data_IF_494013644285
#
_entry.id   IF_494013644285
#
_cell.length_a   1.000
_cell.length_b   1.000
_cell.length_c   1.000
_cell.angle_alpha   90.00
_cell.angle_beta   90.00
_cell.angle_gamma   90.00
#
_symmetry.space_group_name_H-M   'P 1'
#
loop_
_entity.id
_entity.type
_entity.pdbx_description
1 polymer ?
#
# COMPACT_ATOMS: atom_id res chain seq x y z
N UNK A 1 -6.87 -12.42 10.74
CA UNK A 1 -6.60 -12.08 9.48
C UNK A 1 -5.02 -11.08 9.81
N UNK A 2 -4.42 -10.33 9.17
CA UNK A 2 -3.27 -9.33 9.44
C UNK A 2 -3.87 -7.97 8.97
N UNK A 3 -3.79 -7.08 8.94
CA UNK A 3 -3.31 -5.69 8.02
C UNK A 3 -2.22 -5.24 8.41
N UNK A 4 -1.61 -4.41 7.73
CA UNK A 4 -0.21 -4.37 7.33
C UNK A 4 -0.47 -3.07 6.95
N UNK A 5 -0.95 -1.51 7.24
CA UNK A 5 -0.78 -0.12 6.85
C UNK A 5 -1.60 0.77 7.80
N UNK A 6 -1.29 2.12 7.35
CA UNK A 6 -2.00 2.79 8.52
C UNK A 6 -3.65 2.71 8.52
N UNK A 7 -4.09 2.33 9.03
CA UNK A 7 -5.57 1.85 9.44
C UNK A 7 -6.30 3.44 9.20
N UNK A 8 -6.39 3.90 8.29
CA UNK A 8 -7.40 5.29 7.80
C UNK A 8 -8.83 4.62 8.31
N UNK A 9 -9.03 3.19 7.72
CA UNK A 9 -10.46 2.81 8.14
C UNK A 9 -11.19 2.26 6.34
N UNK A 10 -10.55 3.32 5.48
CA UNK A 10 -11.09 3.34 4.57
C UNK A 10 -10.80 1.61 3.44
N UNK A 11 -10.14 1.04 3.64
CA UNK A 11 -9.94 -0.40 3.02
C UNK A 11 -10.78 -1.72 3.89
N UNK A 12 -9.71 -0.75 5.30
CA UNK A 12 -10.44 -2.53 6.14
C UNK A 12 -11.72 -2.55 6.94
N UNK A 13 -12.53 -1.07 6.70
CA UNK A 13 -13.94 -1.33 6.91
C UNK A 13 -15.13 -2.14 5.94
N UNK A 14 -14.76 -1.96 4.83
CA UNK A 14 -15.25 -2.96 3.54
C UNK A 14 -14.94 -4.33 3.55
N UNK A 15 -13.64 -4.23 3.86
CA UNK A 15 -12.65 -6.02 4.28
C UNK A 15 -13.53 -6.57 5.80
N UNK A 16 -13.73 -5.68 6.49
CA UNK A 16 -14.18 -6.50 8.27
C UNK A 16 -15.81 -6.64 8.28
N UNK A 17 -16.49 -5.83 7.26
CA UNK A 17 -17.57 -5.63 7.02
C UNK A 17 -18.56 -6.81 6.16
N UNK A 18 -17.73 -7.11 4.96
CA UNK A 18 -18.09 -7.91 4.24
C UNK A 18 -17.95 -9.87 4.94
N UNK A 19 -16.47 -9.72 5.70
CA UNK A 19 -16.62 -10.62 6.79
C UNK A 19 -17.39 -10.85 7.63
N UNK A 20 -17.85 -9.93 8.56
CA UNK A 20 -18.73 -9.79 9.31
C UNK A 20 -20.43 -10.23 8.58
N UNK A 21 -20.42 -10.06 7.69
CA UNK A 21 -21.94 -10.25 7.16
C UNK A 21 -22.11 -11.44 7.05
N UNK A 22 -20.61 -12.08 6.99
CA UNK A 22 -20.97 -13.67 6.82
C UNK A 22 -20.89 -14.51 7.89
N UNK A 23 -21.17 -13.96 9.30
CA UNK A 23 -21.26 -14.28 10.44
C UNK A 23 -20.13 -14.89 10.84
N UNK A 24 -18.67 -14.74 10.32
CA UNK A 24 -17.74 -14.90 11.17
C UNK A 24 -17.55 -14.41 11.87
N UNK A 25 -16.40 -15.00 13.14
CA UNK A 25 -15.98 -14.59 14.47
C UNK A 25 -14.24 -14.52 13.75
N UNK A 26 -13.71 -12.84 13.95
CA UNK A 26 -12.92 -12.71 13.34
C UNK A 26 -12.14 -11.94 14.86
N UNK A 27 -10.58 -12.39 14.39
CA UNK A 27 -9.76 -12.19 15.08
C UNK A 27 -8.79 -10.92 14.18
N UNK A 28 -8.82 -9.62 14.45
CA UNK A 28 -8.30 -8.95 13.43
C UNK A 28 -6.86 -8.36 14.21
N UNK A 29 -5.58 -8.37 13.25
CA UNK A 29 -4.54 -7.71 14.20
C UNK A 29 -4.38 -6.45 12.81
N UNK A 30 -3.86 -5.58 13.79
CA UNK A 30 -3.94 -4.34 13.04
C UNK A 30 -1.75 -4.13 13.52
N UNK A 31 -0.64 -4.01 12.83
CA UNK A 31 0.95 -3.55 12.86
C UNK A 31 1.14 -2.29 12.41
N UNK A 32 1.13 -1.52 13.22
CA UNK A 32 1.14 -0.11 12.21
C UNK A 32 2.24 0.85 13.40
N UNK A 33 3.07 1.53 12.56
CA UNK A 33 4.19 2.18 14.12
C UNK A 33 3.80 3.45 14.14
N UNK A 34 3.03 3.94 13.41
CA UNK A 34 1.85 5.11 13.23
C UNK A 34 0.94 5.63 14.74
N UNK A 35 1.39 6.07 15.82
CA UNK A 35 0.55 6.09 17.10
C UNK A 35 -0.61 7.23 16.54
N UNK A 36 -0.51 8.10 15.70
CA UNK A 36 -1.63 8.66 14.91
C UNK A 36 -2.61 7.59 14.73
N UNK A 37 -2.02 6.99 13.42
CA UNK A 37 -2.71 6.03 12.99
C UNK A 37 -3.41 5.20 12.97
N UNK A 38 -2.58 4.38 14.58
CA UNK A 38 -3.42 3.32 15.12
C UNK A 38 -4.67 4.21 16.49
N UNK A 39 -4.78 5.25 17.00
CA UNK A 39 -5.00 6.06 17.42
C UNK A 39 -6.42 6.16 16.92
N UNK A 40 -6.70 6.87 15.69
CA UNK A 40 -7.58 7.12 14.30
C UNK A 40 -8.23 6.03 14.34
N UNK A 41 -7.72 4.01 14.21
CA UNK A 41 -8.33 3.26 13.91
C UNK A 41 -9.16 2.68 15.79
N UNK A 42 -8.35 2.62 16.62
CA UNK A 42 -8.54 2.16 17.75
C UNK A 42 -10.56 3.29 18.06
N UNK A 43 -10.08 4.73 17.75
CA UNK A 43 -11.40 5.12 18.02
C UNK A 43 -12.49 4.80 17.21
N UNK A 44 -12.52 4.49 15.27
CA UNK A 44 -13.52 4.03 14.86
C UNK A 44 -13.48 2.85 15.03
N UNK A 45 -12.82 1.77 15.49
CA UNK A 45 -13.28 0.40 15.80
C UNK A 45 -14.64 0.54 17.65
N UNK A 46 -13.99 1.72 18.20
CA UNK A 46 -14.82 1.59 19.98
C UNK A 46 -16.29 2.25 18.72
N UNK A 47 -16.48 3.32 18.02
CA UNK A 47 -17.21 4.20 17.44
C UNK A 47 -18.48 2.70 16.74
N UNK A 48 -17.50 1.63 15.71
CA UNK A 48 -18.52 0.92 15.68
C UNK A 48 -19.01 -0.33 16.18
N UNK A 49 -18.34 -0.36 17.40
CA UNK A 49 -18.32 -1.49 17.99
C UNK A 49 -20.01 -0.90 19.36
N UNK A 50 -19.64 0.54 19.48
CA UNK A 50 -20.76 1.19 20.21
C UNK A 50 -22.48 1.28 19.53
N UNK A 51 -22.23 1.30 18.12
CA UNK A 51 -23.25 1.04 17.24
C UNK A 51 -24.31 -0.35 17.20
N UNK A 52 -23.53 -1.44 17.41
CA UNK A 52 -23.83 -2.62 17.84
C UNK A 52 -23.34 -3.25 16.83
N UNK A 53 -22.08 -3.10 15.76
CA UNK A 53 -20.96 -3.30 14.63
C UNK A 53 -20.10 -4.15 15.32
N UNK A 54 -19.96 -4.72 14.82
CA UNK A 54 -18.35 -5.54 14.25
C UNK A 54 -18.29 -6.72 15.80
N UNK A 55 -19.31 -7.16 15.98
CA UNK A 55 -19.59 -8.15 17.80
C UNK A 55 -18.96 -8.79 17.89
N UNK A 56 -18.93 -9.33 16.84
CA UNK A 56 -17.89 -10.56 16.47
C UNK A 56 -16.56 -10.48 16.26
N UNK A 57 -16.00 -8.80 15.86
CA UNK A 57 -14.45 -8.60 15.83
C UNK A 57 -13.59 -8.73 16.98
N UNK A 58 -12.67 -9.30 17.27
CA UNK A 58 -12.11 -8.88 18.33
C UNK A 58 -10.59 -8.37 17.70
N UNK A 59 -10.29 -7.11 17.87
CA UNK A 59 -8.79 -6.17 17.46
C UNK A 59 -7.77 -6.46 18.80
N UNK A 60 -6.55 -6.87 17.99
CA UNK A 60 -5.49 -6.69 18.58
C UNK A 60 -4.38 -5.16 17.84
N UNK A 61 -3.80 -4.92 18.52
CA UNK A 61 -3.25 -3.61 18.01
C UNK A 61 -1.55 -3.67 18.72
N UNK A 62 -0.44 -4.09 17.30
CA UNK A 62 0.76 -4.02 17.62
C UNK A 62 1.42 -2.60 17.23
N UNK A 63 1.72 -1.52 17.98
CA UNK A 63 2.23 -0.37 17.35
C UNK A 63 3.50 -0.58 16.79
N UNK A 64 4.45 -1.30 15.92
CA UNK A 64 5.39 -1.54 15.72
C UNK A 64 5.41 -1.91 14.42
N UNK A 65 7.03 -1.70 13.38
CA UNK A 65 7.04 -2.02 12.18
C UNK A 65 6.50 -3.40 11.76
N UNK A 66 6.32 -3.51 10.53
CA UNK A 66 5.80 -5.20 10.29
C UNK A 66 7.60 -6.03 10.45
N UNK A 67 8.62 -5.28 10.27
CA UNK A 67 9.94 -6.51 10.20
C UNK A 67 10.28 -6.88 12.01
N UNK A 68 9.95 -5.81 12.72
CA UNK A 68 9.69 -5.93 13.93
C UNK A 68 9.15 -6.98 14.70
N UNK A 69 7.52 -6.75 14.20
CA UNK A 69 6.53 -7.57 14.64
C UNK A 69 7.09 -9.18 13.85
N UNK A 70 7.47 -9.22 13.00
CA UNK A 70 8.05 -10.81 12.35
C UNK A 70 9.21 -11.22 13.30
N UNK A 71 9.98 -10.48 13.77
CA UNK A 71 10.81 -10.93 14.35
C UNK A 71 10.58 -11.68 15.30
N UNK A 72 9.77 -10.82 16.25
CA UNK A 72 9.09 -10.70 17.68
C UNK A 72 8.26 -12.48 17.49
N UNK A 73 7.55 -12.52 16.57
CA UNK A 73 6.45 -13.48 16.45
C UNK A 73 7.17 -14.83 16.01
N UNK A 74 8.70 -14.73 15.39
CA UNK A 74 9.31 -15.82 15.42
C UNK A 74 9.86 -16.31 16.56
N UNK A 75 9.89 -15.48 17.65
CA UNK A 75 10.38 -16.04 18.62
C UNK A 75 9.68 -16.21 19.65
N UNK A 76 8.25 -16.26 19.50
CA UNK A 76 7.22 -16.83 19.91
C UNK A 76 6.57 -18.38 19.93
N UNK A 77 6.52 -18.56 20.68
CA UNK A 77 6.36 -20.77 20.14
C UNK A 77 5.16 -20.57 19.80
N UNK A 78 4.12 -19.74 19.91
CA UNK A 78 2.55 -19.88 19.21
C UNK A 78 2.87 -19.10 17.80
N UNK A 79 2.18 -20.41 16.97
CA UNK A 79 1.95 -20.26 15.77
C UNK A 79 0.89 -19.48 15.47
N UNK A 80 0.86 -17.93 15.20
CA UNK A 80 -0.13 -17.52 14.93
C UNK A 80 0.04 -17.20 13.07
N UNK A 81 -1.29 -17.85 13.09
CA UNK A 81 -1.20 -18.66 11.72
C UNK A 81 -2.41 -17.94 11.09
N UNK A 82 -2.30 -17.11 9.74
CA UNK A 82 -3.37 -16.54 9.46
C UNK A 82 -4.31 -17.03 8.28
N UNK A 83 -5.99 -16.65 8.44
CA UNK A 83 -6.40 -17.29 7.06
C UNK A 83 -6.35 -16.14 5.81
N UNK A 84 -6.08 -14.63 6.44
CA UNK A 84 -6.08 -13.83 5.36
C UNK A 84 -4.69 -12.45 6.08
N UNK A 85 -4.44 -12.35 5.11
CA UNK A 85 -3.07 -11.34 5.49
C UNK A 85 -3.15 -10.14 4.70
N UNK A 86 -3.52 -9.02 4.58
CA UNK A 86 -3.40 -7.96 3.73
C UNK A 86 -2.19 -7.06 3.72
N UNK A 87 -2.01 -6.31 2.54
CA UNK A 87 -1.49 -5.18 2.54
C UNK A 87 -1.36 -4.06 1.51
N UNK A 88 -2.02 -3.22 2.13
CA UNK A 88 -2.76 -2.02 0.73
C UNK A 88 -1.96 -0.54 0.69
N UNK A 89 -0.97 -0.34 0.08
CA UNK A 89 -0.38 0.78 -0.42
C UNK A 89 0.58 1.21 0.67
N UNK A 90 1.20 -0.37 1.16
CA UNK A 90 2.51 0.27 2.33
C UNK A 90 3.69 -0.67 1.87
N UNK A 91 3.71 -1.02 0.81
CA UNK A 91 4.97 -1.55 0.55
C UNK A 91 6.07 -0.51 -0.19
N UNK A 92 6.08 0.15 -0.39
CA UNK A 92 6.45 1.03 -1.47
C UNK A 92 8.18 1.44 -0.71
N UNK A 93 7.75 1.51 0.36
CA UNK A 93 9.06 2.38 1.13
C UNK A 93 9.87 1.16 1.94
N UNK A 94 9.31 -0.07 2.34
CA UNK A 94 9.92 -1.33 2.83
C UNK A 94 11.30 -1.55 2.57
N UNK A 95 12.63 -1.69 3.57
CA UNK A 95 13.55 -1.77 3.22
C UNK A 95 13.74 -3.08 2.67
N UNK A 96 13.68 -4.27 3.00
CA UNK A 96 13.56 -5.72 2.21
C UNK A 96 12.12 -5.84 2.14
N UNK A 97 11.08 -6.02 1.32
CA UNK A 97 10.06 -6.19 0.77
C UNK A 97 9.90 -8.08 0.43
N UNK A 98 10.93 -8.55 -0.17
CA UNK A 98 10.96 -9.88 -0.63
C UNK A 98 11.49 -10.74 1.01
N UNK A 99 12.06 -9.75 1.48
CA UNK A 99 11.80 -10.66 2.67
C UNK A 99 10.50 -10.45 3.77
N UNK A 100 9.87 -9.74 3.94
CA UNK A 100 8.48 -9.17 4.54
C UNK A 100 7.68 -10.56 4.19
N UNK A 101 7.58 -10.39 2.51
CA UNK A 101 6.29 -11.40 1.97
C UNK A 101 7.05 -12.82 2.28
N UNK A 102 8.45 -13.29 2.51
CA UNK A 102 8.61 -14.44 2.56
C UNK A 102 7.82 -14.63 4.43
N UNK A 103 8.35 -13.68 5.02
CA UNK A 103 7.92 -13.73 6.65
C UNK A 103 6.65 -14.42 6.34
N UNK A 104 5.29 -13.03 5.69
CA UNK A 104 3.98 -13.04 5.98
C UNK A 104 3.51 -14.30 5.30
N UNK A 105 4.30 -14.75 3.83
CA UNK A 105 3.53 -16.17 3.43
C UNK A 105 4.05 -17.36 4.69
N UNK A 106 5.11 -17.26 5.21
CA UNK A 106 5.43 -17.98 6.14
C UNK A 106 4.20 -18.10 7.16
N UNK A 107 3.38 -16.87 7.84
CA UNK A 107 2.32 -16.77 8.83
C UNK A 107 0.85 -17.43 7.62
N UNK A 108 0.74 -17.51 6.78
CA UNK A 108 -0.19 -18.06 6.46
C UNK A 108 -0.47 -19.58 6.79
N UNK A 109 -1.74 -19.62 7.04
CA UNK A 109 -2.26 -21.37 7.38
C UNK A 109 -2.58 -21.77 5.89
N UNK A 110 -2.89 -23.51 5.52
CA UNK A 110 -3.20 -23.74 4.44
C UNK A 110 -4.08 -23.31 3.91
N UNK A 111 -3.98 -23.05 2.82
CA UNK A 111 -5.34 -22.17 2.36
C UNK A 111 -5.58 -20.94 2.60
N UNK A 112 -4.78 -20.11 3.39
CA UNK A 112 -4.80 -19.10 3.42
C UNK A 112 -4.34 -17.83 2.41
N UNK A 113 -4.55 -16.41 2.34
CA UNK A 113 -4.81 -15.79 0.91
C UNK A 113 -3.93 -14.78 1.77
N UNK A 114 -2.73 -14.33 0.74
CA UNK A 114 -2.12 -13.18 1.25
C UNK A 114 -2.32 -12.04 -0.16
N UNK A 115 -2.97 -10.61 0.07
CA UNK A 115 -3.39 -10.04 -0.39
C UNK A 115 -3.16 -8.59 -0.76
N UNK A 116 -2.23 -8.10 -1.51
CA UNK A 116 -1.54 -6.86 -2.19
C UNK A 116 -1.66 -6.15 -2.65
N UNK A 117 -2.64 -4.72 -2.69
CA UNK A 117 -2.59 -3.86 -3.67
C UNK A 117 -1.30 -2.42 -3.37
N UNK A 118 -0.98 -2.44 -4.66
CA UNK A 118 -0.23 -1.48 -4.70
C UNK A 118 -0.22 -0.94 -6.53
N UNK A 119 0.36 0.45 -6.50
CA UNK A 119 0.46 1.06 -7.72
C UNK A 119 1.27 0.05 -8.92
N UNK A 120 0.87 0.30 -10.12
CA UNK A 120 0.72 -0.80 -11.30
C UNK A 120 1.08 0.77 -12.31
N UNK A 121 1.82 0.07 -13.57
CA UNK A 121 1.72 0.80 -15.06
C UNK A 121 2.74 1.99 -14.78
N UNK A 122 1.83 3.12 -15.15
CA UNK A 122 2.43 4.77 -15.48
C UNK A 122 3.13 5.07 -13.88
N UNK A 123 2.01 5.19 -12.94
CA UNK A 123 2.39 5.36 -11.63
C UNK A 123 3.63 4.59 -11.35
N UNK A 124 3.78 3.47 -11.32
CA UNK A 124 5.22 2.62 -11.08
C UNK A 124 6.96 3.14 -11.62
N UNK A 125 6.07 3.65 -13.37
CA UNK A 125 6.96 4.48 -14.10
C UNK A 125 7.93 5.71 -13.22
N UNK A 126 6.44 5.88 -12.92
CA UNK A 126 6.75 7.69 -11.96
C UNK A 126 7.48 7.32 -10.74
N UNK A 127 7.32 6.18 -10.15
CA UNK A 127 8.22 6.60 -8.88
C UNK A 127 9.77 6.03 -8.94
N UNK A 128 10.15 5.31 -10.46
CA UNK A 128 11.11 4.75 -10.61
C UNK A 128 12.26 6.15 -11.86
N UNK A 129 11.77 6.90 -12.01
CA UNK A 129 11.89 8.51 -12.48
C UNK A 129 12.39 9.14 -11.19
N UNK A 130 11.11 8.88 -9.78
CA UNK A 130 11.37 9.92 -8.47
C UNK A 130 12.70 9.62 -8.09
N UNK A 131 12.89 8.00 -7.89
CA UNK A 131 14.60 7.38 -7.44
C UNK A 131 15.88 8.07 -7.92
N UNK A 132 15.20 8.99 -9.72
CA UNK A 132 16.96 9.07 -9.68
C UNK A 132 16.64 10.72 -9.28
N UNK A 133 15.65 11.02 -8.35
CA UNK A 133 15.92 12.47 -8.15
C UNK A 133 15.86 12.17 -6.68
N UNK A 134 15.33 11.65 -6.07
CA UNK A 134 15.38 11.24 -4.66
C UNK A 134 15.84 10.13 -4.44
N UNK A 135 17.71 9.88 -4.33
CA UNK A 135 17.97 8.45 -3.56
C UNK A 135 17.46 8.12 -2.31
N UNK A 136 17.19 8.78 -1.59
CA UNK A 136 16.46 8.45 -0.05
C UNK A 136 15.09 7.27 -0.79
N UNK A 137 14.86 7.19 -1.42
CA UNK A 137 13.93 6.48 -2.37
C UNK A 137 14.27 5.27 -3.37
N UNK A 138 15.09 4.26 -2.99
CA UNK A 138 15.77 3.75 -3.80
C UNK A 138 14.86 2.40 -3.01
N UNK A 139 14.37 2.13 -2.17
CA UNK A 139 13.84 0.96 -1.91
C UNK A 139 12.25 0.92 -2.85
N UNK A 140 11.47 2.05 -3.06
CA UNK A 140 10.24 2.60 -3.73
C UNK A 140 10.19 1.21 -4.92
N UNK A 141 9.34 0.37 -4.54
CA UNK A 141 8.70 -0.95 -5.68
C UNK A 141 7.31 -0.48 -6.58
N UNK A 142 7.25 -0.64 -7.27
CA UNK A 142 5.94 -1.01 -7.69
C UNK A 142 5.14 -2.36 -7.78
N UNK A 143 4.67 -2.82 -8.59
CA UNK A 143 3.86 -4.10 -8.78
C UNK A 143 4.45 -5.01 -9.50
N UNK A 144 5.02 -4.41 -11.11
CA UNK A 144 5.47 -5.52 -11.57
C UNK A 144 7.07 -6.06 -10.94
N UNK A 145 7.66 -4.72 -9.67
CA UNK A 145 9.17 -4.86 -9.50
C UNK A 145 8.64 -5.90 -8.38
N UNK A 146 7.39 -5.70 -7.51
CA UNK A 146 7.51 -7.02 -6.31
C UNK A 146 6.82 -7.87 -6.57
N UNK A 147 6.50 -8.40 -7.92
CA UNK A 147 6.15 -9.98 -8.41
C UNK A 147 7.49 -10.57 -8.96
N UNK A 148 8.21 -9.45 -9.23
CA UNK A 148 9.64 -10.21 -9.50
C UNK A 148 10.63 -10.21 -8.40
N UNK A 149 10.42 -10.06 -7.64
CA UNK A 149 11.15 -9.89 -5.92
C UNK A 149 10.28 -11.45 -5.34
N UNK A 150 9.22 -11.09 -5.53
CA UNK A 150 8.61 -12.39 -4.78
C UNK A 150 8.56 -13.88 -5.44
N UNK A 151 8.32 -13.81 -6.75
CA UNK A 151 9.16 -14.85 -7.82
C UNK A 151 10.09 -15.24 -7.46
N UNK A 152 11.22 -14.66 -7.43
CA UNK A 152 12.62 -15.16 -7.07
C UNK A 152 12.82 -15.33 -5.66
N UNK A 153 12.03 -15.42 -4.28
CA UNK A 153 12.41 -15.48 -3.29
C UNK A 153 11.29 -16.51 -2.88
N UNK A 154 10.39 -16.70 -3.55
CA UNK A 154 9.19 -18.07 -3.26
C UNK A 154 8.83 -18.48 -4.38
N UNK A 155 9.85 -19.02 -5.48
CA UNK A 155 9.87 -19.60 -6.95
C UNK A 155 8.34 -20.74 -7.06
N UNK A 156 8.09 -21.47 -5.75
CA UNK A 156 6.80 -22.43 -6.23
C UNK A 156 5.12 -21.85 -6.11
N UNK A 157 5.31 -20.35 -5.78
CA UNK A 157 4.32 -19.77 -5.29
C UNK A 157 3.37 -19.19 -6.48
N UNK A 158 1.83 -19.53 -6.67
CA UNK A 158 1.06 -18.88 -7.82
C UNK A 158 1.14 -17.45 -7.38
N UNK A 159 1.18 -16.72 -9.03
CA UNK A 159 0.62 -15.28 -7.88
C UNK A 159 -0.25 -14.86 -9.25
N UNK A 160 -1.79 -14.26 -8.75
CA UNK A 160 -2.66 -13.98 -9.36
C UNK A 160 -2.48 -12.45 -9.37
N UNK A 161 -2.99 -12.19 -10.22
CA UNK A 161 -3.00 -10.37 -10.44
C UNK A 161 -4.87 -10.00 -11.06
N UNK A 162 -4.86 -9.02 -10.05
CA UNK A 162 -6.10 -7.97 -10.80
C UNK A 162 -6.02 -6.97 -10.55
N UNK A 163 -5.95 -6.37 -12.25
CA UNK A 163 -5.32 -5.22 -13.01
C UNK A 163 -6.46 -3.48 -12.55
N UNK A 164 -6.70 -2.73 -12.19
CA UNK A 164 -7.17 -2.27 -11.91
C UNK A 164 -7.04 -0.24 -12.61
N UNK A 165 -7.97 -0.35 -13.91
CA UNK A 165 -7.33 0.78 -14.07
C UNK A 165 -8.06 2.15 -13.42
N UNK A 166 -7.65 3.06 -12.87
CA UNK A 166 -7.77 4.19 -12.11
C UNK A 166 -7.35 6.00 -13.03
N UNK A 167 -7.88 6.83 -12.89
CA UNK A 167 -7.27 8.27 -13.47
C UNK A 167 -7.77 9.02 -12.02
N UNK A 168 -6.45 10.20 -12.50
CA UNK A 168 -6.14 11.14 -11.17
C UNK A 168 -6.15 12.46 -12.07
N UNK A 169 -7.26 13.44 -11.39
CA UNK A 169 -7.09 14.79 -12.84
C UNK A 169 -5.42 15.13 -12.37
N UNK A 170 -4.65 15.51 -13.67
CA UNK A 170 -3.56 16.36 -13.05
C UNK A 170 -3.24 17.35 -13.85
N UNK A 171 -4.56 18.12 -14.05
CA UNK A 171 -4.49 19.49 -14.97
C UNK A 171 -3.23 20.69 -13.91
N UNK A 172 -3.87 20.54 -12.55
CA UNK A 172 -3.22 21.51 -11.63
C UNK A 172 -1.99 20.80 -11.44
N UNK A 173 -0.91 20.04 -11.62
CA UNK A 173 0.11 19.56 -11.82
C UNK A 173 1.24 20.41 -12.54
N UNK A 174 0.02 21.26 -13.65
CA UNK A 174 0.85 21.47 -14.90
C UNK A 174 0.93 23.10 -14.70
N UNK A 175 0.16 23.43 -13.78
CA UNK A 175 -0.08 24.99 -13.10
C UNK A 175 1.04 25.66 -11.87
N UNK A 176 1.96 26.22 -12.08
CA UNK A 176 2.85 26.43 -11.32
C UNK A 176 2.63 26.79 -10.00
N UNK A 177 1.28 28.04 -9.64
CA UNK A 177 0.76 28.69 -8.83
C UNK A 177 -0.48 27.69 -7.93
N UNK A 178 -0.61 26.91 -8.71
CA UNK A 178 -1.68 25.81 -8.08
C UNK A 178 -1.01 24.97 -7.00
N UNK A 179 -2.21 25.26 -5.74
CA UNK A 179 -1.28 24.39 -4.68
C UNK A 179 -2.29 23.33 -4.72
N UNK A 180 -2.64 23.30 -5.22
CA UNK A 180 -3.59 22.01 -5.13
C UNK A 180 -2.57 20.95 -6.34
N UNK A 181 -2.19 21.43 -7.18
CA UNK A 181 -1.04 21.10 -8.13
C UNK A 181 -0.03 20.37 -7.39
N UNK A 182 0.19 21.37 -6.68
CA UNK A 182 2.03 21.45 -6.27
C UNK A 182 1.29 20.57 -4.75
N UNK A 183 0.64 19.74 -4.43
CA UNK A 183 0.04 19.41 -3.06
C UNK A 183 0.26 17.87 -3.47
N UNK A 184 -0.40 17.92 -5.12
CA UNK A 184 -0.02 16.36 -5.77
C UNK A 184 1.27 16.26 -6.07
N UNK A 185 1.57 16.90 -6.98
CA UNK A 185 3.32 16.87 -7.13
C UNK A 185 4.13 16.12 -6.17
N UNK A 186 3.60 16.98 -4.68
CA UNK A 186 4.78 16.43 -3.66
C UNK A 186 4.07 15.14 -2.89
N UNK A 187 2.92 14.97 -3.18
CA UNK A 187 2.52 13.37 -2.72
C UNK A 187 3.15 12.42 -4.22
N UNK A 188 3.23 12.64 -5.20
CA UNK A 188 3.66 11.85 -6.37
C UNK A 188 5.36 11.72 -6.36
N UNK A 189 5.98 12.57 -5.66
CA UNK A 189 7.07 12.52 -5.83
C UNK A 189 7.78 12.17 -4.14
N UNK A 190 6.61 11.78 -2.85
CA UNK A 190 7.07 12.01 -1.36
C UNK A 190 8.13 13.02 -1.48
N UNK A 191 8.24 14.31 -1.90
CA UNK A 191 8.85 15.17 -1.61
C UNK A 191 8.07 16.51 -1.36
N UNK A 192 8.82 17.16 0.06
CA UNK A 192 7.87 18.20 -0.06
C UNK A 192 8.22 19.40 -0.38
N UNK A 193 6.93 20.74 -0.98
CA UNK A 193 7.47 21.66 -2.08
C UNK A 193 8.71 20.77 -2.74
N UNK A 194 8.32 19.66 -3.60
CA UNK A 194 9.07 19.62 -4.73
C UNK A 194 9.04 20.40 -6.13
N UNK A 195 8.25 21.75 -6.26
CA UNK A 195 9.41 22.16 -7.00
C UNK A 195 10.06 23.37 -6.22
N UNK A 196 10.48 23.45 -5.19
CA UNK A 196 10.89 24.47 -5.13
C UNK A 196 12.55 23.83 -4.58
N UNK A 197 12.38 22.42 -4.32
CA UNK A 197 13.27 21.21 -3.88
C UNK A 197 14.50 20.88 -4.90
N UNK A 198 14.12 20.92 -6.25
CA UNK A 198 15.10 20.12 -7.03
C UNK A 198 15.60 21.31 -8.31
N UNK A 199 16.04 21.15 -8.74
CA UNK A 199 16.74 22.49 -9.72
C UNK A 199 15.80 22.08 -11.10
N UNK A 200 15.90 23.81 -11.92
CA UNK A 200 14.88 23.95 -12.92
C UNK A 200 14.94 23.02 -14.06
N UNK A 201 16.30 22.44 -13.90
CA UNK A 201 16.41 20.97 -15.25
C UNK A 201 15.39 19.86 -14.85
N UNK A 202 15.94 19.59 -13.21
CA UNK A 202 15.15 18.18 -12.73
C UNK A 202 13.74 18.44 -13.14
N UNK A 203 12.91 19.65 -12.45
CA UNK A 203 11.69 20.11 -13.09
C UNK A 203 11.04 19.63 -13.84
N UNK A 204 11.83 20.17 -14.77
CA UNK A 204 11.25 20.51 -16.10
C UNK A 204 11.48 18.72 -17.03
N UNK A 205 12.36 17.91 -16.61
CA UNK A 205 12.43 16.46 -17.12
C UNK A 205 11.29 15.84 -16.80
N UNK A 206 11.44 15.62 -15.26
CA UNK A 206 9.80 15.47 -14.43
C UNK A 206 8.37 15.41 -14.86
N UNK A 207 8.50 16.96 -15.45
CA UNK A 207 6.96 16.99 -15.91
C UNK A 207 6.89 16.95 -17.40
N UNK A 208 7.93 16.82 -18.18
CA UNK A 208 7.76 16.35 -19.11
C UNK A 208 8.08 14.82 -19.76
N UNK A 209 8.29 13.93 -18.28
CA UNK A 209 7.96 12.74 -18.24
C UNK A 209 6.72 12.30 -17.70
N UNK A 210 6.51 12.94 -17.10
CA UNK A 210 4.71 13.21 -16.37
C UNK A 210 3.62 13.16 -17.36
N UNK A 211 4.25 13.94 -18.10
CA UNK A 211 2.67 14.39 -19.46
C UNK A 211 2.66 13.58 -20.63
N UNK A 212 3.92 13.27 -20.63
CA UNK A 212 4.79 12.70 -21.60
C UNK A 212 4.03 10.84 -21.97
N UNK A 213 4.14 10.38 -20.54
CA UNK A 213 4.67 8.74 -20.33
C UNK A 213 3.31 8.53 -19.78
N UNK A 214 3.07 9.39 -18.83
CA UNK A 214 2.27 8.45 -17.41
C UNK A 214 0.76 9.71 -17.51
N UNK A 215 0.30 10.76 -18.60
CA UNK A 215 -0.97 11.46 -18.59
C UNK A 215 -1.57 11.38 -19.91
N UNK A 216 -3.28 10.78 -20.02
CA UNK A 216 -3.75 10.90 -21.31
C UNK A 216 -4.33 12.40 -21.63
N UNK A 217 -5.11 12.77 -22.72
CA UNK A 217 -5.99 13.79 -22.49
C UNK A 217 -7.16 13.24 -22.70
N UNK A 218 -8.58 13.42 -22.37
CA UNK A 218 -9.91 13.07 -22.02
C UNK A 218 -10.99 14.27 -21.83
N UNK A 219 -11.68 14.62 -23.06
CA UNK A 219 -12.87 16.09 -22.91
C UNK A 219 -11.94 16.86 -21.90
N UNK A 220 -10.77 17.68 -23.38
CA UNK A 220 -9.76 18.86 -22.97
C UNK A 220 -8.94 18.81 -21.17
N UNK A 221 -9.19 17.99 -20.38
CA UNK A 221 -8.36 17.52 -19.27
C UNK A 221 -7.29 16.49 -19.23
N UNK A 222 -6.49 16.80 -18.48
CA UNK A 222 -5.09 15.92 -18.69
C UNK A 222 -5.36 14.96 -17.08
N UNK A 223 -5.38 13.85 -17.49
CA UNK A 223 -5.63 12.57 -16.39
C UNK A 223 -4.51 11.85 -16.00
N UNK A 224 -3.00 11.56 -15.30
CA UNK A 224 -2.80 10.75 -14.77
C UNK A 224 -3.19 9.14 -14.59
N UNK A 225 -2.85 8.35 -15.45
CA UNK A 225 -2.93 6.51 -14.95
C UNK A 225 -2.23 6.76 -13.72
N UNK A 226 -3.58 6.26 -13.01
CA UNK A 226 -3.09 6.21 -11.52
C UNK A 226 -3.59 4.28 -11.15
N UNK A 227 -3.17 3.66 -11.91
CA UNK A 227 -3.37 1.92 -12.22
C UNK A 227 -3.05 1.21 -10.63
N UNK A 228 -4.03 0.62 -10.29
CA UNK A 228 -3.54 -0.19 -9.07
C UNK A 228 -3.36 -1.56 -9.44
N UNK A 229 -2.56 -2.74 -9.10
CA UNK A 229 -3.10 -3.82 -9.27
C UNK A 229 -2.86 -5.00 -8.01
N UNK A 230 -3.92 -5.17 -7.57
CA UNK A 230 -3.84 -6.74 -6.42
C UNK A 230 -3.48 -7.70 -6.65
N UNK A 231 -2.33 -7.94 -5.96
CA UNK A 231 -1.04 -9.41 -6.33
C UNK A 231 -1.95 -10.54 -4.89
N UNK A 232 -2.14 -11.25 -5.68
CA UNK A 232 -3.31 -12.77 -4.81
C UNK A 232 -2.03 -13.51 -4.63
N UNK A 233 -1.79 -14.10 -3.30
CA UNK A 233 -0.73 -15.21 -3.03
C UNK A 233 -2.03 -16.03 -1.88
N UNK A 234 -1.97 -17.77 -2.30
CA UNK A 234 -2.75 -18.73 -1.84
C UNK A 234 -1.62 -19.58 -1.31
N UNK A 235 -1.57 -19.97 -0.16
CA UNK A 235 -0.61 -21.11 0.43
C UNK A 235 -0.98 -22.77 0.25
N UNK A 236 -0.47 -23.10 -0.43
CA UNK A 236 -0.74 -24.44 -1.01
C UNK A 236 -0.78 -25.45 0.23
#
# INVERSE_FOLDING_TARGET
>A
MANIKPPNGNTDVPIIDILHSKQCNINYIVVEPNVAEVDKFKSLVASKQEQGQWTRVRFEFHQTTIENYLEESQRRVAEDNFDIIHTIHCVYTMPDPGAIFVGLYGRLQKGGMLLNTMAAGSLEQLYVKEREINPALRSCVGSASLRRIIQRRLPDVEINTIYKKMALLADECFKEESREGNMLLDFLTYTLDFRKSVSETVLSDFMAFMREECCYEKDGKLFLHKDDEDIVIFKK
#
